data_IF_664590103234
#
_entry.id   IF_664590103234
#
_cell.length_a   1.000
_cell.length_b   1.000
_cell.length_c   1.000
_cell.angle_alpha   90.00
_cell.angle_beta   90.00
_cell.angle_gamma   90.00
#
_symmetry.space_group_name_H-M   'P 1'
#
loop_
_entity.id
_entity.type
_entity.pdbx_description
1 polymer ?
#
# COMPACT_ATOMS: atom_id res chain seq x y z
N UNK A 1 8.92 -23.74 -7.41
CA UNK A 1 9.61 -22.70 -6.32
C UNK A 1 8.80 -23.81 -5.11
N UNK A 2 9.18 -23.94 -4.02
CA UNK A 2 8.08 -24.97 -3.08
C UNK A 2 7.77 -23.95 -1.77
N UNK A 3 6.55 -24.18 -1.27
CA UNK A 3 5.97 -23.49 -0.65
C UNK A 3 5.95 -24.54 0.71
N UNK A 4 6.03 -23.84 1.77
CA UNK A 4 5.97 -24.59 3.21
C UNK A 4 4.61 -25.80 3.10
N UNK A 5 3.87 -25.14 3.03
CA UNK A 5 2.69 -25.86 2.95
C UNK A 5 2.21 -27.19 1.99
N UNK A 6 2.68 -26.86 0.96
CA UNK A 6 2.92 -28.02 -0.17
C UNK A 6 4.12 -28.82 0.58
N UNK A 7 5.27 -28.49 1.37
CA UNK A 7 6.46 -29.26 1.51
C UNK A 7 5.97 -30.32 2.76
N UNK A 8 5.13 -29.53 3.65
CA UNK A 8 4.52 -30.96 5.13
C UNK A 8 3.36 -31.03 4.30
N UNK A 9 2.29 -30.70 3.57
CA UNK A 9 1.35 -32.14 2.79
C UNK A 9 2.23 -32.87 2.27
N UNK A 10 3.46 -32.58 1.33
CA UNK A 10 4.36 -34.12 0.51
C UNK A 10 4.37 -34.62 2.05
N UNK A 11 5.51 -33.93 3.21
CA UNK A 11 6.14 -34.98 4.35
C UNK A 11 5.21 -35.29 5.10
N UNK A 12 3.45 -35.32 4.81
CA UNK A 12 2.48 -36.08 5.94
C UNK A 12 2.93 -35.18 7.36
N UNK A 13 3.09 -33.68 7.29
CA UNK A 13 2.87 -32.97 8.46
C UNK A 13 2.53 -31.52 8.27
N UNK A 14 2.75 -30.86 9.46
CA UNK A 14 1.57 -29.66 9.48
C UNK A 14 2.88 -28.63 9.34
N UNK A 15 2.54 -27.47 8.91
CA UNK A 15 3.24 -26.37 8.70
C UNK A 15 2.85 -25.05 9.89
N UNK A 16 4.07 -24.84 10.61
CA UNK A 16 3.99 -23.60 11.29
C UNK A 16 5.29 -22.81 11.35
N UNK A 17 4.80 -21.39 11.73
CA UNK A 17 6.03 -20.23 12.18
C UNK A 17 6.59 -19.65 10.48
N UNK A 18 6.31 -19.57 9.73
CA UNK A 18 6.44 -19.17 8.21
C UNK A 18 7.32 -20.47 7.50
N UNK A 19 8.47 -20.52 8.31
CA UNK A 19 9.41 -21.45 7.64
C UNK A 19 9.57 -22.78 7.83
N UNK A 20 8.43 -23.76 9.12
CA UNK A 20 8.84 -24.62 9.39
C UNK A 20 7.73 -25.54 9.71
N UNK A 21 8.05 -26.71 9.49
CA UNK A 21 7.01 -27.76 9.60
C UNK A 21 7.38 -28.93 10.54
N UNK A 22 6.29 -29.28 11.02
CA UNK A 22 6.08 -30.70 11.89
C UNK A 22 5.94 -32.18 10.80
N UNK A 23 6.79 -33.13 11.14
CA UNK A 23 6.62 -34.29 9.96
C UNK A 23 6.89 -35.72 10.82
N UNK A 24 6.27 -37.05 10.12
CA UNK A 24 6.72 -38.04 10.87
C UNK A 24 8.35 -38.04 10.69
N UNK A 25 8.94 -38.40 11.87
CA UNK A 25 9.89 -39.13 11.70
C UNK A 25 10.31 -40.11 10.41
N UNK A 26 11.95 -40.44 10.24
CA UNK A 26 11.64 -42.14 9.82
C UNK A 26 11.46 -43.09 9.68
N UNK A 27 10.02 -43.23 9.46
CA UNK A 27 9.67 -45.27 10.10
C UNK A 27 8.71 -44.57 11.32
N UNK A 28 8.10 -43.39 11.16
CA UNK A 28 7.60 -43.25 12.29
C UNK A 28 6.14 -43.30 11.75
N UNK A 29 4.79 -43.39 12.02
CA UNK A 29 3.58 -43.33 12.19
C UNK A 29 2.98 -41.85 11.04
N UNK A 30 1.64 -42.18 9.91
CA UNK A 30 1.24 -40.83 9.72
C UNK A 30 0.94 -39.75 10.78
N UNK A 31 0.44 -40.03 11.72
CA UNK A 31 0.41 -39.05 13.25
C UNK A 31 1.84 -38.52 13.64
N UNK A 32 2.61 -38.77 14.11
CA UNK A 32 3.85 -38.45 14.20
C UNK A 32 4.61 -36.98 13.86
N UNK A 33 4.69 -36.39 15.06
CA UNK A 33 5.73 -34.90 14.53
C UNK A 33 6.55 -34.86 15.68
N UNK A 34 7.44 -35.79 15.36
CA UNK A 34 8.84 -35.93 15.66
C UNK A 34 9.65 -34.95 15.56
N UNK A 35 9.80 -34.90 13.93
CA UNK A 35 10.73 -34.32 12.75
C UNK A 35 10.20 -32.76 12.70
N UNK A 36 11.17 -31.89 12.90
CA UNK A 36 11.27 -30.52 13.02
C UNK A 36 11.84 -30.24 11.33
N UNK A 37 11.61 -29.46 10.51
CA UNK A 37 11.76 -28.97 9.21
C UNK A 37 11.90 -27.13 9.41
N UNK A 38 13.04 -26.71 9.14
CA UNK A 38 13.56 -25.58 9.06
C UNK A 38 14.25 -25.26 7.45
N UNK A 39 13.52 -24.73 6.94
CA UNK A 39 14.05 -23.97 5.83
C UNK A 39 14.65 -22.46 5.53
N UNK A 40 15.89 -22.33 4.77
CA UNK A 40 16.12 -21.07 4.86
C UNK A 40 15.81 -20.53 3.58
N UNK A 41 15.83 -18.99 3.91
CA UNK A 41 15.70 -18.09 2.74
C UNK A 41 16.55 -18.63 1.15
N UNK A 42 17.24 -18.88 1.31
CA UNK A 42 18.29 -19.88 0.36
C UNK A 42 18.34 -20.76 -0.02
N UNK A 43 17.37 -21.50 0.24
CA UNK A 43 16.82 -22.92 -0.13
C UNK A 43 17.30 -23.63 0.53
N UNK A 44 18.28 -23.85 1.57
CA UNK A 44 19.03 -25.26 2.51
C UNK A 44 17.83 -24.87 3.63
N UNK A 45 17.81 -26.32 4.03
CA UNK A 45 16.77 -26.48 5.44
C UNK A 45 18.36 -27.52 6.72
N UNK A 46 17.33 -26.86 7.83
CA UNK A 46 17.92 -27.54 8.86
C UNK A 46 16.39 -28.98 9.36
N UNK A 47 17.27 -30.30 10.09
CA UNK A 47 16.53 -31.04 10.62
C UNK A 47 16.47 -31.36 11.89
N UNK A 48 15.63 -31.13 12.94
CA UNK A 48 15.54 -32.18 14.09
C UNK A 48 14.64 -32.74 14.64
N UNK A 49 15.22 -33.75 15.04
CA UNK A 49 14.36 -35.15 15.51
C UNK A 49 14.54 -35.06 16.82
N UNK A 50 13.01 -34.95 17.68
CA UNK A 50 12.74 -35.07 18.93
C UNK A 50 12.29 -36.48 19.47
N UNK A 51 12.48 -37.17 18.67
CA UNK A 51 12.51 -38.64 19.06
C UNK A 51 13.92 -39.32 18.92
N UNK A 52 14.74 -38.54 18.81
CA UNK A 52 15.93 -39.59 18.54
C UNK A 52 16.45 -39.76 17.30
N UNK A 53 15.88 -39.41 16.36
CA UNK A 53 16.69 -40.36 15.08
C UNK A 53 17.88 -39.60 14.70
N UNK A 54 18.83 -40.64 14.05
CA UNK A 54 19.68 -39.63 13.12
C UNK A 54 19.27 -38.52 12.35
N UNK A 55 19.93 -37.31 12.80
CA UNK A 55 19.74 -36.49 11.25
C UNK A 55 20.23 -36.87 10.59
N UNK A 56 20.80 -37.81 9.67
CA UNK A 56 20.75 -38.06 8.11
C UNK A 56 20.16 -38.64 7.86
N UNK A 57 19.31 -39.80 8.42
CA UNK A 57 18.49 -40.38 7.69
C UNK A 57 16.88 -39.59 7.80
N UNK A 58 17.09 -38.76 8.63
CA UNK A 58 15.73 -37.52 8.64
C UNK A 58 16.28 -36.37 7.76
N UNK A 59 17.22 -35.81 7.03
CA UNK A 59 17.52 -35.17 6.12
C UNK A 59 17.43 -35.88 4.99
N UNK A 60 17.54 -37.53 4.69
CA UNK A 60 17.67 -37.59 3.58
C UNK A 60 16.25 -38.21 3.17
N UNK A 61 15.60 -38.76 4.22
CA UNK A 61 13.65 -38.81 4.39
C UNK A 61 13.57 -37.31 3.81
N UNK A 62 13.62 -36.15 4.02
CA UNK A 62 12.78 -35.00 3.83
C UNK A 62 13.74 -34.88 2.38
N UNK A 63 14.49 -35.04 2.03
CA UNK A 63 15.17 -35.03 0.92
C UNK A 63 14.53 -35.94 -0.36
N UNK A 64 14.22 -36.96 -0.19
CA UNK A 64 13.74 -37.92 -1.02
C UNK A 64 12.20 -38.05 -1.04
N UNK A 65 11.83 -37.50 -0.04
CA UNK A 65 9.81 -37.12 -0.44
C UNK A 65 9.75 -36.18 -1.32
N UNK A 66 10.68 -34.97 -1.01
CA UNK A 66 10.81 -33.47 -1.79
C UNK A 66 11.45 -33.41 -3.32
N UNK A 67 12.16 -34.67 -3.42
CA UNK A 67 12.91 -34.93 -4.67
C UNK A 67 13.80 -33.60 -4.93
N UNK A 68 14.74 -33.75 -3.32
CA UNK A 68 15.97 -33.02 -3.43
C UNK A 68 17.27 -33.44 -3.57
N UNK A 69 18.18 -33.01 -4.20
CA UNK A 69 19.61 -33.51 -3.95
C UNK A 69 20.69 -32.48 -3.69
N UNK A 70 21.74 -32.18 -3.42
CA UNK A 70 22.72 -32.01 -2.41
C UNK A 70 23.41 -30.93 -4.10
N UNK A 71 22.95 -31.50 -5.09
CA UNK A 71 23.46 -30.49 -5.95
C UNK A 71 22.45 -29.62 -6.38
N UNK A 72 21.10 -29.28 -6.33
CA UNK A 72 20.71 -28.26 -6.11
C UNK A 72 20.13 -27.52 -5.19
N UNK A 73 19.89 -26.71 -4.41
CA UNK A 73 19.37 -26.22 -3.70
C UNK A 73 18.32 -25.21 -3.87
N UNK A 74 16.98 -25.83 -3.35
CA UNK A 74 15.58 -24.83 -3.79
C UNK A 74 15.16 -23.79 -3.70
N UNK A 75 14.97 -22.62 -4.14
CA UNK A 75 14.87 -21.50 -3.86
C UNK A 75 13.03 -21.83 -3.57
N UNK A 76 13.23 -21.33 -1.90
CA UNK A 76 12.10 -21.28 -0.85
C UNK A 76 11.30 -20.13 -1.14
N UNK A 77 9.83 -20.23 -1.50
CA UNK A 77 9.04 -19.08 -1.37
C UNK A 77 8.24 -19.35 -0.42
N UNK A 78 7.94 -18.33 0.87
CA UNK A 78 7.16 -18.10 1.86
C UNK A 78 5.25 -17.40 1.42
N UNK A 79 5.00 -18.12 0.20
CA UNK A 79 3.72 -17.12 -0.22
C UNK A 79 2.68 -18.18 0.13
N UNK A 80 2.52 -18.04 1.64
CA UNK A 80 0.96 -18.47 2.30
C UNK A 80 1.08 -16.77 2.54
N UNK A 81 -0.68 -16.02 1.91
CA UNK A 81 -0.74 -15.15 2.12
C UNK A 81 -1.24 -14.88 3.82
N UNK A 82 -0.17 -14.07 3.92
CA UNK A 82 0.02 -13.43 4.72
C UNK A 82 -1.16 -12.34 5.32
N UNK A 83 -2.13 -13.05 6.16
CA UNK A 83 -2.87 -12.05 6.55
C UNK A 83 -2.55 -11.24 7.54
N UNK A 84 -2.26 -10.03 7.27
CA UNK A 84 -1.41 -9.25 8.51
C UNK A 84 -3.06 -8.28 9.13
N UNK A 85 -2.88 -9.00 10.47
CA UNK A 85 -4.56 -8.61 11.49
C UNK A 85 -3.85 -7.51 11.96
N UNK A 86 -2.56 -6.63 11.74
CA UNK A 86 -2.36 -5.21 12.36
C UNK A 86 -2.88 -4.60 11.00
N UNK A 87 -2.30 -4.37 10.05
CA UNK A 87 -2.73 -4.14 8.54
C UNK A 87 -4.13 -3.67 8.90
N UNK A 88 -4.74 -4.98 9.13
CA UNK A 88 -6.29 -4.90 8.79
C UNK A 88 -7.15 -3.99 9.89
N UNK A 89 -5.82 -4.09 11.48
CA UNK A 89 -7.27 -3.42 12.17
C UNK A 89 -6.89 -1.98 12.31
N UNK A 90 -5.26 -1.58 11.45
CA UNK A 90 -5.38 -0.31 11.11
C UNK A 90 -6.20 0.36 10.06
N UNK A 91 -6.93 -0.56 8.60
CA UNK A 91 -7.49 -0.09 8.11
C UNK A 91 -8.84 0.00 9.04
N UNK A 92 -9.35 -0.89 9.41
CA UNK A 92 -10.55 -1.07 10.08
C UNK A 92 -10.94 0.33 11.02
N UNK A 93 -9.44 0.87 11.92
CA UNK A 93 -9.79 1.74 12.72
C UNK A 93 -9.64 2.97 11.72
N UNK A 94 -8.91 3.27 10.58
CA UNK A 94 -9.38 4.11 9.96
C UNK A 94 -10.61 4.65 9.10
N UNK A 95 -11.40 3.58 8.45
CA UNK A 95 -12.08 3.77 8.10
C UNK A 95 -13.67 3.86 9.54
N UNK A 96 -13.37 3.41 11.05
CA UNK A 96 -14.13 4.13 11.38
C UNK A 96 -14.02 5.15 12.12
N UNK A 97 -12.72 5.94 11.46
CA UNK A 97 -12.55 7.20 11.89
C UNK A 97 -13.57 8.25 10.66
N UNK A 98 -12.97 7.55 9.65
CA UNK A 98 -13.74 8.06 8.18
C UNK A 98 -15.85 7.98 8.94
N UNK A 99 -16.33 7.10 9.00
CA UNK A 99 -17.67 6.87 9.50
C UNK A 99 -18.09 7.95 10.41
N UNK A 100 -17.06 8.07 11.41
CA UNK A 100 -17.54 9.27 12.75
C UNK A 100 -17.35 10.85 11.92
N UNK A 101 -16.67 10.96 10.70
CA UNK A 101 -16.62 12.33 10.39
C UNK A 101 -17.10 12.72 9.73
N UNK A 102 -17.59 14.25 9.93
CA UNK A 102 -18.58 14.64 9.18
C UNK A 102 -18.17 15.93 7.99
N UNK A 103 -19.11 16.42 6.90
CA UNK A 103 -18.52 17.50 6.02
C UNK A 103 -17.56 18.37 6.90
N UNK A 104 -16.82 18.87 5.61
CA UNK A 104 -15.67 20.14 5.72
C UNK A 104 -16.44 21.37 6.77
N UNK A 105 -17.93 21.62 6.09
CA UNK A 105 -18.61 23.07 6.03
C UNK A 105 -18.60 23.25 7.55
N UNK A 106 -18.44 24.42 8.14
CA UNK A 106 -18.20 25.46 9.10
C UNK A 106 -17.32 25.02 9.58
N UNK A 107 -16.48 24.21 9.92
CA UNK A 107 -15.27 22.96 10.56
C UNK A 107 -14.11 23.68 10.41
N UNK A 108 -13.20 23.52 11.25
CA UNK A 108 -12.19 23.88 10.86
C UNK A 108 -10.67 23.62 9.49
N UNK A 109 -11.57 22.57 9.18
CA UNK A 109 -11.00 21.90 7.91
C UNK A 109 -11.12 22.68 6.92
N UNK A 110 -12.97 23.23 6.75
CA UNK A 110 -12.75 24.87 6.11
C UNK A 110 -12.07 25.83 5.82
N UNK A 111 -12.26 26.09 7.30
CA UNK A 111 -11.34 27.39 7.89
C UNK A 111 -9.53 27.46 7.09
N UNK A 112 -9.28 25.56 7.13
CA UNK A 112 -7.67 25.63 7.15
C UNK A 112 -7.83 25.32 5.69
N UNK A 113 -8.41 25.50 4.59
CA UNK A 113 -8.66 24.96 3.46
C UNK A 113 -8.56 26.82 2.78
N UNK A 114 -9.49 27.38 3.26
CA UNK A 114 -9.82 29.25 3.06
C UNK A 114 -8.13 30.03 3.48
N UNK A 115 -7.62 29.14 4.50
CA UNK A 115 -6.72 29.96 4.79
C UNK A 115 -5.38 30.00 3.80
N UNK A 116 -5.41 28.87 3.10
CA UNK A 116 -4.70 28.38 1.58
C UNK A 116 -5.33 29.00 0.73
N UNK A 117 -6.20 30.29 0.50
CA UNK A 117 -7.09 30.23 -0.48
C UNK A 117 -7.71 29.03 -1.57
N UNK A 118 -7.86 27.84 -0.91
CA UNK A 118 -8.71 26.24 -1.14
C UNK A 118 -10.20 26.19 -1.13
N UNK A 119 -10.68 25.88 -1.53
CA UNK A 119 -12.40 25.60 -1.58
C UNK A 119 -11.92 23.88 -2.00
N UNK A 120 -13.03 22.87 -0.89
CA UNK A 120 -14.03 21.91 -1.44
C UNK A 120 -15.23 21.52 -1.00
N UNK A 121 -15.96 21.13 -2.58
CA UNK A 121 -17.27 20.75 -1.51
C UNK A 121 -18.08 19.29 -1.68
N UNK A 122 -16.71 18.51 -2.36
CA UNK A 122 -17.23 16.91 -2.26
C UNK A 122 -16.84 16.18 -1.46
N UNK A 123 -17.10 15.03 -1.52
CA UNK A 123 -16.89 14.02 0.03
C UNK A 123 -15.75 13.60 0.45
N UNK A 124 -14.71 13.72 -0.15
CA UNK A 124 -13.20 12.56 -0.18
C UNK A 124 -12.41 13.17 0.82
N UNK A 125 -12.93 14.68 1.52
CA UNK A 125 -12.80 15.65 2.25
C UNK A 125 -13.93 15.35 3.63
N UNK A 126 -13.74 15.36 4.59
CA UNK A 126 -14.48 15.30 5.87
C UNK A 126 -13.32 15.69 7.29
N UNK A 127 -14.52 16.41 8.05
CA UNK A 127 -14.12 16.76 9.67
C UNK A 127 -14.10 15.55 10.94
N UNK A 128 -13.24 15.49 11.65
CA UNK A 128 -13.08 14.26 12.56
C UNK A 128 -13.11 15.34 13.99
N UNK A 129 -14.01 15.14 14.50
CA UNK A 129 -13.98 15.79 15.86
C UNK A 129 -13.12 15.90 16.86
N UNK A 130 -13.22 14.59 17.42
CA UNK A 130 -12.08 13.66 18.06
C UNK A 130 -10.75 13.74 18.19
N UNK A 131 -10.12 14.39 16.49
CA UNK A 131 -8.92 14.60 16.93
C UNK A 131 -8.49 15.66 16.19
N UNK A 132 -9.81 16.62 16.18
CA UNK A 132 -9.10 17.90 15.32
C UNK A 132 -8.54 17.76 14.35
N UNK A 133 -9.24 17.07 13.04
CA UNK A 133 -8.31 16.42 11.61
C UNK A 133 -9.65 16.91 10.50
N UNK A 134 -8.65 17.44 9.49
CA UNK A 134 -9.29 17.45 8.56
C UNK A 134 -8.64 15.65 7.97
N UNK A 135 -9.94 14.94 7.66
CA UNK A 135 -9.96 13.53 6.78
C UNK A 135 -10.14 13.19 5.43
N UNK A 136 -8.54 12.77 4.71
CA UNK A 136 -9.46 12.42 3.03
C UNK A 136 -9.21 10.97 3.30
N UNK A 137 -10.21 10.19 2.56
CA UNK A 137 -10.47 9.04 2.29
C UNK A 137 -9.51 8.48 1.18
N UNK A 138 -8.25 7.47 1.43
CA UNK A 138 -8.08 7.27 0.82
C UNK A 138 -8.59 5.47 0.38
N UNK A 139 -8.54 5.68 -0.96
CA UNK A 139 -9.16 4.47 -2.11
C UNK A 139 -7.90 4.03 -2.31
N UNK A 140 -7.60 2.39 -3.02
CA UNK A 140 -7.13 1.98 -3.86
C UNK A 140 -7.43 2.31 -5.27
N UNK A 141 -6.13 2.91 -5.89
CA UNK A 141 -5.91 3.55 -7.17
C UNK A 141 -6.79 3.04 -8.68
N UNK A 142 -6.90 1.59 -8.53
CA UNK A 142 -7.48 0.51 -9.37
C UNK A 142 -8.79 0.05 -9.26
N UNK A 143 -8.84 -0.38 -7.75
CA UNK A 143 -10.21 -1.43 -7.32
C UNK A 143 -11.31 -0.22 -6.75
N UNK A 144 -10.86 1.12 -6.32
CA UNK A 144 -11.92 1.97 -5.63
C UNK A 144 -12.16 1.69 -3.96
N UNK A 145 -11.63 0.72 -4.02
CA UNK A 145 -11.93 0.02 -2.29
C UNK A 145 -10.81 1.31 -1.48
N UNK A 146 -11.83 1.12 -0.58
CA UNK A 146 -11.41 2.26 1.09
C UNK A 146 -10.04 1.08 1.57
N UNK A 147 -9.06 2.38 1.81
CA UNK A 147 -7.88 1.10 1.77
C UNK A 147 -7.44 1.87 3.71
N UNK A 148 -7.57 3.14 3.34
CA UNK A 148 -6.89 3.99 4.84
C UNK A 148 -7.29 6.00 4.63
N UNK A 149 -7.19 6.17 5.86
CA UNK A 149 -6.85 7.65 5.68
C UNK A 149 -5.88 8.27 5.70
N UNK A 150 -5.55 9.74 5.20
CA UNK A 150 -4.93 11.05 5.63
C UNK A 150 -5.36 12.03 6.70
N UNK A 151 -4.72 12.26 7.68
CA UNK A 151 -5.15 12.88 8.70
C UNK A 151 -4.38 14.30 8.21
N UNK A 152 -4.36 15.58 8.30
CA UNK A 152 -4.20 16.74 8.79
C UNK A 152 -4.63 16.97 9.97
N UNK A 153 -3.79 16.84 11.04
CA UNK A 153 -4.71 17.42 12.21
C UNK A 153 -4.03 19.27 12.37
N UNK A 154 -5.84 19.99 13.18
CA UNK A 154 -5.23 21.47 13.09
C UNK A 154 -5.19 21.60 14.84
N UNK A 155 -4.93 22.53 14.68
CA UNK A 155 -5.11 23.20 16.10
C UNK A 155 -6.29 23.93 17.04
N UNK A 156 -6.47 24.90 17.60
CA UNK A 156 -8.07 25.54 18.10
C UNK A 156 -8.05 26.85 16.70
N UNK A 157 -6.97 27.41 16.25
CA UNK A 157 -7.51 28.75 15.19
C UNK A 157 -7.56 27.36 13.78
N UNK A 158 -6.82 26.75 13.57
CA UNK A 158 -7.27 25.95 12.53
C UNK A 158 -5.62 25.59 11.83
N UNK A 159 -5.10 26.09 12.30
CA UNK A 159 -3.88 25.70 11.73
C UNK A 159 -3.17 24.02 11.54
N UNK A 160 -2.38 24.08 10.53
CA UNK A 160 -1.98 22.55 10.50
C UNK A 160 -0.68 21.91 11.67
N UNK A 161 -1.03 21.38 12.49
CA UNK A 161 0.46 20.52 12.98
C UNK A 161 0.60 19.44 12.75
N UNK A 162 0.63 18.92 11.98
CA UNK A 162 0.87 17.36 12.04
C UNK A 162 0.19 16.54 10.62
N UNK A 163 1.00 15.89 10.02
CA UNK A 163 0.40 14.95 9.12
C UNK A 163 0.09 13.22 9.27
N UNK A 164 -0.72 12.62 9.18
CA UNK A 164 -0.23 11.07 9.69
C UNK A 164 -1.95 10.23 9.13
N UNK A 165 -0.95 9.01 8.08
CA UNK A 165 -1.84 8.23 7.46
C UNK A 165 -1.99 7.15 8.71
N UNK A 166 -3.33 6.44 7.92
CA UNK A 166 -3.92 5.18 8.70
C UNK A 166 -4.44 4.37 8.16
N UNK A 167 -4.37 3.10 8.27
CA UNK A 167 -4.46 2.17 6.86
C UNK A 167 -3.29 2.52 6.16
N UNK A 168 -3.53 1.15 4.85
CA UNK A 168 -2.78 1.36 3.23
C UNK A 168 -2.66 2.79 2.78
N UNK A 169 -1.73 2.92 2.82
CA UNK A 169 -1.22 4.28 1.53
C UNK A 169 -0.33 4.01 0.25
N UNK A 170 -0.22 2.50 0.37
CA UNK A 170 0.56 2.23 -0.87
C UNK A 170 -0.64 2.23 -1.72
N UNK A 171 -0.24 2.27 -3.14
CA UNK A 171 -1.44 1.91 -4.00
C UNK A 171 -2.49 3.01 -4.02
N UNK A 172 -2.92 4.02 -3.25
CA UNK A 172 -3.92 4.46 -2.80
C UNK A 172 -3.72 6.00 -2.79
N UNK A 173 -4.76 6.62 -3.59
CA UNK A 173 -5.09 7.94 -3.79
C UNK A 173 -6.50 8.44 -2.96
N UNK A 174 -6.31 9.79 -2.71
CA UNK A 174 -7.38 10.71 -2.52
C UNK A 174 -8.15 11.37 -3.38
N UNK A 175 -9.74 10.90 -4.08
CA UNK A 175 -10.32 11.06 -5.24
C UNK A 175 -11.05 12.15 -5.21
N UNK A 176 -10.49 13.41 -5.60
CA UNK A 176 -11.36 14.83 -5.21
C UNK A 176 -12.47 14.75 -6.03
N UNK A 177 -12.23 14.27 -7.34
CA UNK A 177 -13.48 14.27 -8.22
C UNK A 177 -13.59 12.58 -8.48
N UNK A 178 -15.05 12.46 -8.45
CA UNK A 178 -15.25 11.33 -8.65
C UNK A 178 -15.24 10.39 -9.82
N UNK A 179 -15.32 8.81 -9.86
CA UNK A 179 -15.16 8.06 -10.77
C UNK A 179 -15.76 8.06 -11.91
N UNK A 180 -17.02 8.57 -12.12
CA UNK A 180 -17.99 8.90 -12.73
C UNK A 180 -18.13 10.22 -13.68
N UNK A 181 -16.89 11.14 -13.08
CA UNK A 181 -16.24 11.98 -13.80
C UNK A 181 -14.49 11.94 -14.63
N UNK A 182 -14.65 10.94 -14.53
CA UNK A 182 -13.39 10.45 -15.24
C UNK A 182 -13.68 9.78 -16.20
N UNK A 183 -13.30 10.25 -17.48
CA UNK A 183 -13.87 9.60 -18.81
C UNK A 183 -12.44 8.92 -19.23
N UNK A 184 -11.37 9.74 -20.17
CA UNK A 184 -10.51 9.38 -21.00
C UNK A 184 -9.37 10.50 -20.31
N UNK A 185 -9.58 11.76 -19.89
CA UNK A 185 -8.52 12.48 -19.35
C UNK A 185 -8.50 12.54 -17.68
N UNK A 186 -7.30 12.26 -16.79
CA UNK A 186 -6.82 12.33 -15.53
C UNK A 186 -5.86 13.36 -15.05
N UNK A 187 -6.31 14.20 -14.17
CA UNK A 187 -5.26 14.78 -13.75
C UNK A 187 -4.55 14.12 -11.96
N UNK A 188 -3.46 13.67 -11.84
CA UNK A 188 -3.05 13.61 -10.04
C UNK A 188 -2.13 14.83 -9.76
N UNK A 189 -1.90 14.96 -8.56
CA UNK A 189 -1.18 15.46 -8.01
C UNK A 189 -0.15 15.07 -6.62
N UNK A 190 0.80 15.46 -5.74
CA UNK A 190 1.29 14.54 -5.46
C UNK A 190 0.40 15.28 -4.08
N UNK A 191 0.21 16.56 -3.46
CA UNK A 191 -0.46 16.81 -2.49
C UNK A 191 -2.11 17.15 -2.41
N UNK A 192 -3.05 17.30 -1.82
CA UNK A 192 -4.29 17.14 -1.20
C UNK A 192 -4.84 18.93 -2.02
N UNK A 193 -3.86 19.57 -0.93
CA UNK A 193 -3.72 20.69 -1.25
C UNK A 193 -3.08 21.20 -3.04
N UNK A 194 -1.73 20.51 -3.47
CA UNK A 194 -1.54 20.75 -4.49
C UNK A 194 -2.69 20.11 -5.67
N UNK A 195 -3.84 19.60 -5.45
CA UNK A 195 -4.95 19.16 -6.06
C UNK A 195 -5.74 19.84 -6.19
N UNK A 196 -6.33 20.45 -4.96
CA UNK A 196 -7.40 21.29 -4.82
C UNK A 196 -6.95 22.66 -5.95
N UNK A 197 -5.68 22.88 -5.84
CA UNK A 197 -5.16 24.61 -6.39
C UNK A 197 -4.78 24.26 -8.11
N UNK A 198 -4.85 22.95 -8.51
CA UNK A 198 -4.79 22.71 -9.68
C UNK A 198 -5.61 22.88 -10.89
N UNK A 199 -5.43 23.78 -12.14
CA UNK A 199 -6.33 24.50 -12.88
C UNK A 199 -7.17 23.25 -13.72
N UNK A 200 -7.33 21.41 -13.10
CA UNK A 200 -7.39 20.94 -14.42
C UNK A 200 -8.72 19.92 -12.94
N UNK A 201 -9.46 19.52 -13.67
CA UNK A 201 -10.71 18.45 -13.32
C UNK A 201 -10.45 16.94 -14.57
N UNK A 202 -11.08 15.96 -14.18
CA UNK A 202 -11.33 15.59 -12.69
C UNK A 202 -9.79 15.50 -12.44
N UNK A 203 -9.48 15.46 -10.56
CA UNK A 203 -8.21 15.08 -10.49
C UNK A 203 -8.68 14.55 -9.15
N UNK A 204 -7.06 13.54 -8.53
CA UNK A 204 -6.70 12.74 -7.65
C UNK A 204 -5.15 13.13 -6.75
N UNK A 205 -5.75 13.02 -5.79
CA UNK A 205 -4.06 13.12 -4.89
C UNK A 205 -3.49 12.00 -4.32
N UNK A 206 -2.37 11.67 -4.73
CA UNK A 206 -1.62 10.74 -4.46
C UNK A 206 -0.49 10.53 -3.56
N UNK A 207 -0.52 11.61 -2.37
CA UNK A 207 -0.66 11.66 -1.37
C UNK A 207 1.42 12.09 -0.70
N UNK A 208 2.08 11.40 -1.71
CA UNK A 208 3.27 11.80 -1.70
C UNK A 208 3.76 11.15 -3.20
N UNK A 209 5.63 11.82 -3.29
CA UNK A 209 6.15 11.88 -3.92
C UNK A 209 6.54 10.40 -4.69
N UNK A 210 6.27 9.21 -3.50
CA UNK A 210 6.83 7.97 -3.55
C UNK A 210 5.48 7.57 -4.42
N UNK A 211 3.87 7.92 -3.97
CA UNK A 211 3.50 6.98 -4.67
C UNK A 211 2.69 7.86 -5.80
N UNK A 212 3.12 9.17 -5.92
CA UNK A 212 2.59 9.39 -7.47
C UNK A 212 3.58 8.99 -8.25
N UNK A 213 5.13 9.04 -7.83
CA UNK A 213 5.85 8.38 -8.51
C UNK A 213 5.39 6.45 -9.04
N UNK A 214 4.68 5.98 -8.41
CA UNK A 214 4.35 4.45 -7.90
C UNK A 214 2.71 4.64 -9.10
N UNK A 215 2.14 5.31 -9.39
CA UNK A 215 0.96 5.48 -9.97
C UNK A 215 0.95 4.68 -11.05
N UNK A 216 -0.33 3.66 -10.90
CA UNK A 216 0.03 2.80 -12.30
C UNK A 216 -1.43 3.49 -13.33
N UNK A 217 -0.44 2.75 -14.20
CA UNK A 217 -1.52 3.16 -15.96
C UNK A 217 -2.68 2.70 -15.58
N UNK A 218 -3.92 3.22 -15.91
CA UNK A 218 -4.96 2.38 -15.23
C UNK A 218 -6.23 2.58 -17.04
N UNK A 219 -6.73 1.21 -17.09
CA UNK A 219 -7.50 1.27 -17.87
C UNK A 219 -8.64 2.23 -18.40
N UNK A 220 -8.32 2.40 -19.74
CA UNK A 220 -9.57 3.77 -20.09
C UNK A 220 -8.96 5.04 -20.04
N UNK A 221 -8.20 5.35 -19.35
CA UNK A 221 -7.72 6.56 -19.54
C UNK A 221 -6.78 6.67 -20.32
N UNK A 222 -6.68 7.73 -21.35
CA UNK A 222 -6.05 7.97 -22.41
C UNK A 222 -4.79 9.28 -21.93
N UNK A 223 -5.62 10.35 -21.38
CA UNK A 223 -4.46 11.21 -20.95
C UNK A 223 -3.98 11.75 -19.99
N UNK A 224 -2.97 11.67 -19.33
CA UNK A 224 -2.47 11.98 -17.84
C UNK A 224 -2.01 13.49 -17.58
N UNK A 225 -2.63 13.60 -16.82
CA UNK A 225 -1.74 15.33 -16.14
C UNK A 225 -1.34 15.53 -15.01
N UNK A 226 -0.20 15.63 -14.67
CA UNK A 226 0.91 15.48 -13.28
C UNK A 226 0.76 16.70 -13.00
N UNK A 227 0.20 17.02 -11.60
CA UNK A 227 0.92 18.23 -10.95
C UNK A 227 1.75 18.05 -9.67
N UNK A 228 3.05 18.44 -10.46
CA UNK A 228 4.13 18.10 -9.33
C UNK A 228 4.33 19.73 -8.03
N UNK A 229 4.97 19.01 -7.06
CA UNK A 229 5.23 19.88 -6.35
C UNK A 229 6.75 20.51 -6.72
N UNK A 230 7.37 21.75 -6.38
CA UNK A 230 8.47 22.43 -6.98
C UNK A 230 9.43 22.01 -6.39
N UNK A 231 9.70 20.82 -6.07
CA UNK A 231 11.11 19.97 -5.43
C UNK A 231 11.62 18.59 -6.26
N UNK A 232 12.80 18.87 -5.75
CA UNK A 232 13.78 17.89 -6.74
C UNK A 232 12.84 15.91 -6.36
N UNK A 233 12.17 15.69 -5.49
CA UNK A 233 11.25 14.49 -5.27
C UNK A 233 10.34 14.58 -6.05
N UNK A 234 9.36 15.48 -5.85
CA UNK A 234 8.14 16.02 -6.71
C UNK A 234 7.89 15.82 -8.33
N UNK A 235 9.77 16.29 -8.95
CA UNK A 235 9.40 16.22 -10.22
C UNK A 235 10.32 15.09 -10.77
N UNK A 236 11.25 14.55 -9.94
CA UNK A 236 11.77 12.92 -10.22
C UNK A 236 10.46 11.89 -10.46
N UNK A 237 9.22 12.01 -9.49
CA UNK A 237 8.53 11.54 -9.16
C UNK A 237 7.59 11.21 -10.55
N UNK A 238 7.71 13.19 -10.71
CA UNK A 238 5.70 13.23 -12.14
C UNK A 238 6.78 12.54 -13.13
N UNK A 239 7.89 12.88 -13.33
CA UNK A 239 8.92 12.16 -14.90
C UNK A 239 8.58 10.85 -14.85
N UNK A 240 9.43 10.07 -13.62
CA UNK A 240 8.79 8.47 -13.30
C UNK A 240 7.24 8.22 -13.98
N UNK A 241 6.66 8.68 -13.15
CA UNK A 241 5.37 8.50 -13.79
C UNK A 241 4.67 8.91 -14.83
N UNK A 242 5.16 9.80 -15.49
CA UNK A 242 4.97 10.14 -17.21
C UNK A 242 5.54 9.58 -18.07
N UNK A 243 7.20 8.86 -17.76
CA UNK A 243 7.66 7.87 -18.72
C UNK A 243 7.18 6.49 -18.48
N UNK A 244 6.13 6.28 -17.34
CA UNK A 244 5.26 4.76 -17.42
C UNK A 244 4.25 4.62 -18.00
N UNK A 245 3.49 6.22 -18.32
CA UNK A 245 2.19 5.92 -18.82
C UNK A 245 2.26 6.63 -20.64
N UNK A 246 3.29 7.30 -20.75
CA UNK A 246 3.85 7.21 -22.12
C UNK A 246 4.70 5.78 -22.61
N UNK A 247 4.80 5.44 -22.12
CA UNK A 247 5.03 3.79 -22.75
C UNK A 247 4.05 3.24 -22.80
N UNK A 248 3.12 3.17 -22.09
CA UNK A 248 2.18 2.63 -22.07
C UNK A 248 0.90 3.33 -23.53
N UNK A 249 1.32 4.03 -24.04
CA UNK A 249 0.64 4.61 -25.20
C UNK A 249 -0.36 5.71 -24.98
N UNK A 250 0.26 6.27 -23.59
CA UNK A 250 -1.17 7.51 -23.10
C UNK A 250 -0.19 8.92 -22.92
N UNK A 251 -1.07 10.11 -23.43
CA UNK A 251 -0.68 11.36 -23.70
C UNK A 251 -0.08 11.55 -22.19
N UNK A 252 0.31 12.42 -21.69
CA UNK A 252 1.01 12.96 -20.69
C UNK A 252 1.66 14.22 -20.70
N UNK A 253 0.93 15.44 -19.88
CA UNK A 253 1.08 16.37 -19.63
C UNK A 253 2.07 16.86 -18.15
N UNK A 254 3.13 17.55 -17.87
CA UNK A 254 3.29 18.03 -16.68
C UNK A 254 3.27 19.23 -16.49
N UNK A 255 3.00 19.56 -15.40
CA UNK A 255 3.24 21.10 -14.93
C UNK A 255 3.27 21.20 -13.84
N UNK A 256 4.44 21.99 -13.53
CA UNK A 256 4.91 22.54 -12.26
C UNK A 256 4.79 23.88 -12.23
N UNK A 257 4.43 24.74 -10.95
CA UNK A 257 3.93 26.12 -11.35
C UNK A 257 5.73 26.82 -11.39
N UNK A 258 5.60 28.61 -11.76
CA UNK A 258 6.94 28.69 -11.73
C UNK A 258 7.55 29.73 -11.03
N UNK A 259 6.79 29.54 -9.54
CA UNK A 259 7.69 30.05 -8.34
C UNK A 259 6.75 29.38 -7.11
N UNK A 260 7.32 28.92 -6.27
CA UNK A 260 6.56 27.83 -4.94
C UNK A 260 5.71 26.53 -5.19
N UNK A 261 5.00 26.30 -4.42
CA UNK A 261 4.20 24.96 -5.00
C UNK A 261 2.51 25.84 -5.00
N UNK A 262 1.82 24.64 -5.66
CA UNK A 262 0.56 24.97 -5.82
C UNK A 262 -0.42 25.32 -5.14
N UNK A 263 -0.06 25.31 -4.08
CA UNK A 263 -1.07 25.59 -3.15
C UNK A 263 -0.67 27.55 -2.12
N UNK A 264 0.56 27.69 -2.63
CA UNK A 264 1.34 28.74 -1.88
C UNK A 264 0.77 30.19 -3.17
N UNK A 265 0.21 29.74 -3.98
CA UNK A 265 -0.29 30.83 -4.97
C UNK A 265 -1.56 31.34 -4.57
N UNK A 266 -0.72 32.61 -3.47
CA UNK A 266 -1.75 34.16 -3.09
C UNK A 266 -2.33 34.08 -4.40
N UNK A 267 -3.59 34.03 -4.60
CA UNK A 267 -4.84 34.83 -5.26
C UNK A 267 -3.88 36.37 -5.47
N UNK A 268 -3.55 37.04 -6.93
CA UNK A 268 -3.64 38.29 -6.33
C UNK A 268 -4.82 39.29 -7.32
#
# INVERSE_FOLDING_TARGET
>A
MLNIKAAADRLGGDAYGGNRLLCPGPGHSRADRSLSVRFNADGSFAVKSFAGDDWRECRDHVKAVLGLSDARPVAFNDNAPHIDVDRLRRQHDALSIWARSIPIAGTLAERYLQSRGLAYDGDALRFYRGGRAMVALITDAITGEPCGIHRTFLDRDGNRTEKKMLGRAGGGVVRLSADADVTRGLGIAEGIETALAAPFRPIWACLSAGAMKAFPVLAGITALSIFADQDRAGLDAANTCGERWHAADREVTMAAPTVGDFADRRAA
#
